data_IF_722513451501
#
_entry.id   IF_722513451501
#
_cell.length_a   1.000
_cell.length_b   1.000
_cell.length_c   1.000
_cell.angle_alpha   90.00
_cell.angle_beta   90.00
_cell.angle_gamma   90.00
#
_symmetry.space_group_name_H-M   'P 1'
#
loop_
_entity.id
_entity.type
_entity.pdbx_description
1 polymer ?
#
# COMPACT_ATOMS: atom_id res chain seq x y z
N UNK A 1 26.28 -11.56 17.72
CA UNK A 1 26.80 -10.18 17.50
C UNK A 1 25.53 -9.64 16.43
N UNK A 2 25.72 -8.14 16.32
CA UNK A 2 25.15 -7.90 15.22
C UNK A 2 25.95 -7.45 13.59
N UNK A 3 25.62 -7.58 12.47
CA UNK A 3 25.79 -8.14 10.98
C UNK A 3 25.09 -6.55 10.41
N UNK A 4 25.97 -5.00 10.19
CA UNK A 4 25.77 -4.06 9.82
C UNK A 4 25.42 -4.91 7.67
N UNK A 5 23.99 -4.19 7.11
CA UNK A 5 23.61 -4.60 5.84
C UNK A 5 24.05 -3.31 5.04
N UNK A 6 24.73 -3.64 3.94
CA UNK A 6 24.94 -2.61 3.05
C UNK A 6 23.41 -1.76 2.46
N UNK A 7 22.81 -0.70 3.08
CA UNK A 7 21.97 -0.22 2.02
C UNK A 7 22.04 1.20 1.34
N UNK A 8 23.47 1.28 1.12
CA UNK A 8 23.80 1.91 0.19
C UNK A 8 23.40 2.27 -0.97
N UNK A 9 22.78 1.91 -1.38
CA UNK A 9 21.72 2.03 -2.99
C UNK A 9 20.63 1.88 -2.68
N UNK A 10 19.96 1.81 -1.00
CA UNK A 10 18.01 2.35 -1.14
C UNK A 10 18.38 4.07 -1.11
N UNK A 11 17.17 4.34 -2.07
CA UNK A 11 16.92 5.87 -2.52
C UNK A 11 15.97 5.60 -1.44
N UNK A 12 15.97 7.27 -0.87
CA UNK A 12 14.71 7.64 0.44
C UNK A 12 15.42 7.64 1.21
N UNK A 13 14.66 8.44 2.31
CA UNK A 13 15.62 8.97 3.78
C UNK A 13 14.26 7.90 5.23
N UNK A 14 12.89 7.12 4.56
CA UNK A 14 12.47 6.52 5.19
C UNK A 14 12.25 5.41 5.09
N UNK A 15 12.40 4.12 5.90
CA UNK A 15 11.73 2.43 5.52
C UNK A 15 10.44 2.92 5.67
N UNK A 16 9.41 2.15 5.12
CA UNK A 16 7.97 2.20 5.25
C UNK A 16 7.51 0.62 5.94
N UNK A 17 8.20 -0.18 4.65
CA UNK A 17 7.39 -1.60 4.68
C UNK A 17 8.20 -2.93 4.45
N UNK A 18 8.56 -3.84 5.31
CA UNK A 18 9.21 -4.66 4.67
C UNK A 18 8.72 -6.00 4.94
N UNK A 19 8.98 -7.07 3.90
CA UNK A 19 8.06 -8.63 3.99
C UNK A 19 8.81 -9.40 3.27
N UNK A 20 8.69 -11.00 3.78
CA UNK A 20 9.82 -12.03 3.26
C UNK A 20 9.25 -12.18 2.73
N UNK A 21 9.00 -12.95 1.20
CA UNK A 21 8.17 -13.33 0.29
C UNK A 21 8.90 -14.00 -1.05
N UNK A 22 9.07 -15.76 -1.02
CA UNK A 22 9.46 -16.24 -2.37
C UNK A 22 11.38 -16.29 -2.06
N UNK A 23 12.01 -16.70 -1.09
CA UNK A 23 12.92 -16.21 -0.56
C UNK A 23 13.78 -14.93 -0.75
N UNK A 24 13.49 -14.05 -0.70
CA UNK A 24 13.57 -12.74 -0.97
C UNK A 24 12.77 -11.89 0.10
N UNK A 25 13.80 -11.13 0.68
CA UNK A 25 13.20 -9.95 1.46
C UNK A 25 12.79 -8.35 0.56
N UNK A 26 11.80 -8.06 0.65
CA UNK A 26 11.72 -7.08 -0.32
C UNK A 26 11.71 -5.80 0.44
N UNK A 27 11.61 -4.59 0.53
CA UNK A 27 11.61 -3.47 1.14
C UNK A 27 11.07 -2.55 0.20
N UNK A 28 10.71 -1.18 1.55
CA UNK A 28 9.96 0.17 0.48
C UNK A 28 10.19 1.28 1.06
N UNK A 29 10.88 2.00 0.50
CA UNK A 29 11.46 3.34 0.88
C UNK A 29 10.21 4.18 0.35
N UNK A 30 10.40 5.80 0.99
CA UNK A 30 9.76 7.09 0.66
C UNK A 30 11.34 7.90 0.76
N UNK A 31 11.23 9.04 -0.17
CA UNK A 31 11.72 10.04 -0.12
C UNK A 31 11.04 11.49 0.42
N UNK A 32 10.86 11.44 1.75
CA UNK A 32 9.83 12.46 2.34
C UNK A 32 10.34 13.83 1.90
N UNK A 33 11.35 14.53 1.69
CA UNK A 33 11.99 15.42 1.29
C UNK A 33 11.54 16.08 -0.24
N UNK A 34 11.58 14.86 -1.08
CA UNK A 34 11.62 15.74 -2.77
C UNK A 34 9.89 15.16 -3.10
N UNK A 35 9.76 13.91 -2.36
CA UNK A 35 8.19 13.55 -3.37
C UNK A 35 8.18 13.32 -4.31
N UNK A 36 9.06 11.70 -4.42
CA UNK A 36 9.22 11.03 -5.92
C UNK A 36 7.89 10.94 -6.48
N UNK A 37 7.79 10.91 -8.00
CA UNK A 37 7.33 10.12 -8.54
C UNK A 37 7.31 8.37 -8.96
N UNK A 38 8.28 7.98 -8.27
CA UNK A 38 8.32 6.38 -8.56
C UNK A 38 8.43 6.09 -7.59
N UNK A 39 7.85 4.97 -7.37
CA UNK A 39 7.74 4.29 -6.33
C UNK A 39 9.05 3.14 -6.19
N UNK A 40 9.36 3.85 -4.81
CA UNK A 40 10.92 2.83 -4.09
C UNK A 40 10.89 1.43 -3.53
N UNK A 41 11.05 0.49 -4.52
CA UNK A 41 10.40 -0.79 -3.97
C UNK A 41 11.92 -1.75 -4.16
N UNK A 42 12.58 -2.35 -3.24
CA UNK A 42 13.79 -3.64 -3.88
C UNK A 42 13.64 -4.13 -2.77
N UNK A 43 14.89 -5.13 -3.48
CA UNK A 43 14.38 -6.84 -2.83
C UNK A 43 16.21 -6.90 -2.82
N UNK A 44 16.52 -7.89 -1.76
CA UNK A 44 17.38 -8.81 -1.57
C UNK A 44 17.11 -10.48 -1.43
N UNK A 45 17.99 -11.17 -1.78
CA UNK A 45 17.88 -13.04 -1.84
C UNK A 45 18.67 -13.11 0.08
N UNK A 46 19.44 -12.46 0.34
CA UNK A 46 20.19 -12.59 1.44
C UNK A 46 20.88 -10.98 1.54
N UNK A 47 20.18 -10.23 2.50
CA UNK A 47 20.78 -8.83 2.51
C UNK A 47 22.24 -9.26 3.14
N UNK A 48 22.28 -10.14 3.71
CA UNK A 48 23.85 -10.05 4.83
C UNK A 48 24.89 -10.23 3.88
N UNK A 49 24.69 -10.51 2.53
CA UNK A 49 25.55 -11.13 1.17
C UNK A 49 25.12 -10.11 0.16
N UNK A 50 24.09 -9.99 -0.20
CA UNK A 50 23.87 -9.42 -1.41
C UNK A 50 23.22 -7.87 -1.13
N UNK A 51 23.83 -7.16 -2.14
CA UNK A 51 22.98 -5.58 -2.11
C UNK A 51 21.47 -5.94 -2.21
N UNK A 52 20.44 -4.72 -2.00
CA UNK A 52 19.16 -4.56 -2.22
C UNK A 52 19.36 -4.45 -3.88
N UNK A 53 17.96 -4.76 -5.03
CA UNK A 53 18.19 -4.71 -6.22
C UNK A 53 17.06 -3.83 -6.48
N UNK A 54 17.30 -2.67 -7.00
CA UNK A 54 16.11 -1.85 -7.45
C UNK A 54 14.67 -2.82 -8.12
N UNK A 55 13.48 -2.89 -7.73
CA UNK A 55 12.07 -3.04 -8.67
C UNK A 55 11.32 -1.85 -8.85
N UNK A 56 11.42 -1.36 -10.35
CA UNK A 56 10.53 -0.15 -10.67
C UNK A 56 9.03 -0.85 -11.10
N UNK A 57 7.86 -0.96 -10.29
CA UNK A 57 6.70 -1.49 -10.38
C UNK A 57 5.61 -0.33 -11.69
N UNK A 58 5.98 -1.45 -12.81
CA UNK A 58 5.20 -0.54 -13.91
C UNK A 58 4.00 -0.09 -13.55
N UNK A 59 2.84 1.16 -13.99
CA UNK A 59 1.86 1.22 -13.80
C UNK A 59 1.66 1.76 -12.79
N UNK A 60 2.27 1.83 -11.45
CA UNK A 60 2.20 2.31 -9.97
C UNK A 60 2.99 3.75 -9.95
N UNK A 61 2.08 5.15 -10.40
CA UNK A 61 1.97 6.55 -10.35
C UNK A 61 2.38 7.01 -9.03
N UNK A 62 3.28 7.58 -8.53
CA UNK A 62 2.96 8.42 -7.13
C UNK A 62 2.82 9.83 -7.63
N UNK A 63 2.65 10.85 -6.79
CA UNK A 63 2.01 12.62 -6.97
C UNK A 63 3.22 13.51 -6.77
N UNK A 64 3.42 14.01 -7.58
CA UNK A 64 5.17 14.85 -7.75
C UNK A 64 4.18 15.96 -6.43
N UNK A 65 5.24 16.38 -5.44
CA UNK A 65 5.38 17.48 -4.19
C UNK A 65 4.24 17.61 -3.58
N UNK A 66 2.99 16.82 -3.80
CA UNK A 66 1.73 16.95 -2.84
C UNK A 66 1.89 16.42 -1.57
N UNK A 67 1.94 15.09 -1.35
CA UNK A 67 1.92 14.51 -0.19
C UNK A 67 3.85 14.01 0.12
N UNK A 68 4.43 14.32 1.29
CA UNK A 68 6.16 13.58 1.05
C UNK A 68 5.78 12.35 1.63
N UNK A 69 4.45 11.63 2.05
CA UNK A 69 4.67 10.28 2.50
C UNK A 69 4.00 9.47 1.59
N UNK A 70 3.90 10.24 0.41
CA UNK A 70 3.38 9.32 -0.72
C UNK A 70 4.35 8.02 -1.47
N UNK A 71 3.91 7.06 -1.44
CA UNK A 71 4.63 6.10 -1.74
C UNK A 71 3.69 4.30 -1.43
N UNK A 72 4.88 3.52 -1.66
CA UNK A 72 4.36 2.46 -0.92
C UNK A 72 4.54 1.98 0.12
N UNK A 73 3.37 2.33 0.85
CA UNK A 73 3.54 2.38 2.55
C UNK A 73 3.57 1.14 3.46
N UNK A 74 2.71 0.27 2.62
CA UNK A 74 2.67 -1.35 3.44
C UNK A 74 2.64 -2.33 2.19
N UNK A 75 3.22 -3.33 2.37
CA UNK A 75 3.35 -4.27 1.55
C UNK A 75 2.83 -5.87 2.69
N UNK A 76 2.21 -6.68 1.70
CA UNK A 76 1.42 -8.04 2.79
C UNK A 76 1.24 -9.26 1.54
N UNK A 77 1.70 -10.42 1.88
CA UNK A 77 1.89 -11.88 0.97
C UNK A 77 0.31 -12.65 1.29
N UNK A 78 -0.30 -12.42 0.19
CA UNK A 78 -1.57 -13.01 -0.07
C UNK A 78 -2.00 -13.34 -1.16
N UNK A 79 -2.21 -14.83 -0.82
CA UNK A 79 -3.18 -15.38 -2.20
C UNK A 79 -1.45 -16.25 -2.86
N UNK A 80 -0.21 -16.23 -1.96
CA UNK A 80 0.76 -15.90 -3.12
C UNK A 80 1.16 -15.04 -4.18
N UNK A 81 0.94 -14.21 -3.86
CA UNK A 81 1.91 -12.87 -4.61
C UNK A 81 1.76 -11.52 -3.37
N UNK A 82 2.61 -10.84 -3.83
CA UNK A 82 2.80 -9.34 -2.89
C UNK A 82 1.91 -8.60 -3.60
N UNK A 83 1.12 -7.81 -2.70
CA UNK A 83 0.42 -6.69 -2.24
C UNK A 83 1.18 -5.67 -1.74
N UNK A 84 1.12 -4.73 -2.56
CA UNK A 84 1.78 -3.07 -2.38
C UNK A 84 0.05 -2.10 -2.60
N UNK A 85 0.49 -1.59 -0.79
CA UNK A 85 -0.45 -0.38 -0.73
C UNK A 85 0.06 1.02 -0.71
N UNK A 86 -0.11 2.11 -1.73
CA UNK A 86 0.04 2.90 -2.06
C UNK A 86 -0.75 4.08 -1.80
N UNK A 87 0.06 5.03 -1.05
CA UNK A 87 -0.56 6.29 0.10
C UNK A 87 -0.38 7.09 -1.09
N UNK A 88 -1.38 8.14 -1.39
CA UNK A 88 -1.61 9.19 -2.52
C UNK A 88 -2.98 10.32 -1.81
N UNK A 89 -2.56 11.52 -2.19
CA UNK A 89 -3.74 12.58 -1.67
C UNK A 89 -4.60 12.49 -2.69
N UNK A 90 -4.77 11.76 -3.80
CA UNK A 90 -5.66 11.26 -4.76
C UNK A 90 -6.91 10.10 -4.48
N UNK A 91 -6.47 9.52 -3.40
CA UNK A 91 -6.80 8.48 -2.81
C UNK A 91 -5.65 7.11 -2.75
N UNK A 92 -6.17 6.28 -1.93
CA UNK A 92 -5.02 5.34 -2.03
C UNK A 92 -5.52 4.01 -2.99
N UNK A 93 -3.79 3.66 -3.55
CA UNK A 93 -3.96 2.60 -4.47
C UNK A 93 -3.74 1.00 -3.80
N UNK A 94 -4.51 0.10 -4.26
CA UNK A 94 -3.79 -0.94 -3.89
C UNK A 94 -3.38 -2.14 -5.19
N UNK A 95 -2.02 -2.61 -5.42
CA UNK A 95 -1.26 -3.38 -6.26
C UNK A 95 -1.28 -5.11 -5.99
N UNK A 96 -1.23 -5.67 -6.82
CA UNK A 96 -1.15 -6.60 -6.54
C UNK A 96 0.51 -7.56 -7.46
N UNK A 97 1.53 -7.49 -7.16
CA UNK A 97 1.97 -9.09 -8.90
C UNK A 97 0.90 -9.88 -9.10
N UNK A 98 1.54 -10.34 -10.62
CA UNK A 98 0.30 -11.28 -10.98
C UNK A 98 0.84 -12.86 -10.69
N UNK A 99 2.22 -12.92 -10.31
CA UNK A 99 2.93 -14.13 -10.39
C UNK A 99 3.66 -14.00 -8.85
N UNK A 100 4.31 -15.06 -8.47
CA UNK A 100 5.42 -15.39 -7.39
C UNK A 100 6.48 -14.72 -7.59
N UNK A 101 6.68 -14.55 -8.61
CA UNK A 101 7.84 -13.35 -9.19
C UNK A 101 8.00 -12.14 -8.98
N UNK A 102 8.26 -11.35 -8.39
CA UNK A 102 7.95 -9.78 -8.29
C UNK A 102 9.14 -9.28 -9.71
N UNK A 103 8.37 -8.61 -10.92
CA UNK A 103 8.87 -8.12 -11.54
C UNK A 103 8.57 -6.41 -11.85
N UNK A 104 9.12 -6.10 -12.68
CA UNK A 104 8.85 -4.42 -12.86
C UNK A 104 7.43 -4.74 -13.76
N UNK A 105 7.33 -5.31 -14.87
CA UNK A 105 6.05 -5.43 -15.43
C UNK A 105 4.94 -6.65 -15.00
N UNK A 106 5.07 -6.72 -13.65
CA UNK A 106 3.69 -7.97 -13.41
C UNK A 106 2.89 -7.42 -12.23
N UNK A 107 2.41 -6.72 -12.59
CA UNK A 107 1.60 -5.51 -11.90
C UNK A 107 0.09 -5.28 -11.88
N UNK A 108 -0.77 -5.71 -11.19
CA UNK A 108 -2.04 -5.47 -11.19
C UNK A 108 -2.65 -4.80 -10.38
N UNK A 109 -3.54 -3.24 -10.90
CA UNK A 109 -4.24 -2.46 -9.87
C UNK A 109 -5.53 -3.44 -9.26
N UNK A 110 -5.93 -3.76 -8.17
CA UNK A 110 -6.39 -4.49 -6.94
C UNK A 110 -7.79 -3.27 -6.82
N UNK A 111 -7.10 -2.40 -6.29
CA UNK A 111 -8.55 -1.31 -5.69
C UNK A 111 -7.47 0.03 -6.44
N UNK A 112 -8.28 1.27 -6.17
CA UNK A 112 -8.14 2.80 -6.47
C UNK A 112 -9.31 3.73 -6.00
N UNK A 113 -8.59 5.36 -6.26
CA UNK A 113 -9.78 6.32 -5.54
C UNK A 113 -10.19 5.40 -4.24
N UNK A 114 -9.09 5.86 -3.02
CA UNK A 114 -9.29 5.10 -1.34
C UNK A 114 -10.38 4.44 -1.20
N UNK A 115 -10.45 3.41 -2.18
CA UNK A 115 -11.69 2.09 -1.90
C UNK A 115 -13.14 3.15 -2.44
N UNK A 116 -13.38 4.15 -3.43
CA UNK A 116 -14.42 4.65 -3.15
C UNK A 116 -14.95 6.27 -1.94
N UNK A 117 -13.74 6.05 -1.71
CA UNK A 117 -13.59 7.48 -0.79
C UNK A 117 -12.22 7.99 -1.37
N UNK A 118 -12.42 9.44 -1.88
CA UNK A 118 -10.65 10.13 -2.11
C UNK A 118 -10.51 10.46 -0.46
N UNK A 119 -11.21 10.48 0.29
CA UNK A 119 -10.59 10.84 1.78
C UNK A 119 -9.62 9.78 2.42
N UNK A 120 -9.67 8.67 1.71
CA UNK A 120 -8.69 7.65 1.49
C UNK A 120 -7.31 8.09 1.37
N UNK A 121 -6.57 8.38 1.83
CA UNK A 121 -4.79 8.91 1.23
C UNK A 121 -3.67 8.21 1.88
N UNK A 122 -4.19 7.59 3.30
CA UNK A 122 -2.74 7.09 3.83
C UNK A 122 -3.49 5.41 4.05
N UNK A 123 -2.40 4.40 3.90
CA UNK A 123 -2.58 3.40 4.42
C UNK A 123 -1.64 2.93 5.69
N UNK A 124 -2.29 2.72 7.37
CA UNK A 124 -1.66 2.30 8.43
C UNK A 124 -1.45 1.13 8.72
N UNK A 125 -1.93 0.04 7.87
CA UNK A 125 -1.54 -1.19 8.14
C UNK A 125 -2.38 -2.39 7.31
N UNK A 126 -1.98 -3.26 7.44
CA UNK A 126 -1.98 -4.16 6.66
C UNK A 126 -2.19 -5.62 7.36
N UNK A 127 -3.28 -6.86 6.89
CA UNK A 127 -2.94 -8.17 7.70
C UNK A 127 -3.63 -9.12 7.35
N UNK A 128 -3.55 -10.12 7.14
CA UNK A 128 -4.36 -11.14 6.30
C UNK A 128 -4.51 -12.26 7.24
N UNK A 129 -6.21 -12.51 7.30
CA UNK A 129 -6.65 -13.03 8.22
C UNK A 129 -8.21 -13.93 7.60
N UNK A 130 -8.12 -14.99 7.94
CA UNK A 130 -9.37 -15.80 7.53
C UNK A 130 -9.31 -15.83 5.79
N UNK A 131 -8.50 -15.79 4.66
CA UNK A 131 -8.62 -16.05 3.37
C UNK A 131 -9.09 -14.77 3.03
N UNK A 132 -8.56 -13.45 3.81
CA UNK A 132 -8.76 -12.26 3.19
C UNK A 132 -7.26 -11.38 4.09
N UNK A 133 -7.26 -10.14 2.79
CA UNK A 133 -6.37 -9.20 2.96
C UNK A 133 -7.26 -7.81 3.93
N UNK A 134 -6.69 -7.65 4.68
CA UNK A 134 -7.14 -6.64 5.43
C UNK A 134 -6.07 -5.34 5.15
N UNK A 135 -7.32 -4.40 4.98
CA UNK A 135 -5.99 -3.01 5.06
C UNK A 135 -7.17 -1.59 5.34
N UNK A 136 -6.39 -1.30 6.55
CA UNK A 136 -6.45 0.03 7.22
C UNK A 136 -6.24 1.12 6.58
N UNK A 137 -7.57 1.74 6.39
CA UNK A 137 -7.56 3.22 5.30
C UNK A 137 -7.38 4.57 6.42
N UNK A 138 -6.60 5.38 6.23
CA UNK A 138 -6.62 6.93 7.01
C UNK A 138 -7.34 7.63 6.10
N UNK A 139 -8.24 8.71 6.46
CA UNK A 139 -9.05 9.82 5.81
C UNK A 139 -7.85 10.98 6.06
N UNK A 140 -7.76 11.98 5.25
CA UNK A 140 -7.31 13.16 5.42
C UNK A 140 -7.74 13.85 6.05
N UNK A 141 -7.11 14.85 7.05
CA UNK A 141 -7.27 15.84 7.85
C UNK A 141 -7.90 16.37 7.26
N UNK A 142 -9.09 17.25 8.00
CA UNK A 142 -9.87 18.75 7.28
C UNK A 142 -8.90 19.68 7.78
N UNK A 143 -8.17 20.28 6.67
CA UNK A 143 -8.10 21.86 7.18
C UNK A 143 -8.37 22.71 8.11
N UNK A 144 -10.06 22.45 8.31
CA UNK A 144 -10.67 23.45 9.34
C UNK A 144 -10.63 22.78 10.75
N UNK A 145 -10.21 21.50 10.75
CA UNK A 145 -10.36 21.14 12.59
C UNK A 145 -9.30 20.38 12.78
N UNK A 146 -7.97 20.02 11.96
CA UNK A 146 -7.06 19.10 12.85
C UNK A 146 -7.32 17.91 13.38
N UNK A 147 -8.74 17.19 13.22
CA UNK A 147 -9.28 16.18 13.32
C UNK A 147 -9.60 14.94 13.00
N UNK A 148 -8.68 13.55 12.95
CA UNK A 148 -8.92 12.55 11.61
C UNK A 148 -10.39 12.51 11.36
N UNK A 149 -10.89 12.66 10.05
CA UNK A 149 -12.10 12.12 9.54
C UNK A 149 -12.48 11.04 9.92
N UNK A 150 -11.69 9.75 10.76
CA UNK A 150 -11.81 8.54 10.70
C UNK A 150 -10.98 7.79 9.92
N UNK A 151 -11.38 6.62 9.73
CA UNK A 151 -10.69 5.11 8.83
C UNK A 151 -11.55 4.44 8.57
N UNK A 152 -11.50 3.89 7.42
CA UNK A 152 -11.62 2.75 7.19
C UNK A 152 -11.27 1.23 6.71
N UNK A 153 -11.66 0.33 7.36
CA UNK A 153 -11.84 -0.76 7.25
C UNK A 153 -12.24 -1.90 6.07
N UNK A 154 -11.14 -1.89 4.84
CA UNK A 154 -11.83 -2.68 4.48
C UNK A 154 -10.74 -4.12 3.96
N UNK A 155 -11.52 -5.20 2.95
CA UNK A 155 -11.47 -6.44 3.23
C UNK A 155 -11.03 -6.63 1.62
N UNK A 156 -9.90 -7.64 1.32
CA UNK A 156 -9.98 -7.74 0.26
C UNK A 156 -10.08 -9.56 -0.57
N UNK A 157 -11.16 -9.74 -1.00
CA UNK A 157 -10.72 -11.65 -1.33
C UNK A 157 -10.00 -12.16 -2.12
N UNK A 158 -9.46 -13.46 -2.16
CA UNK A 158 -8.49 -13.73 -3.14
C UNK A 158 -8.49 -13.94 -4.63
N UNK A 159 -10.02 -13.16 -5.18
CA UNK A 159 -10.63 -12.74 -6.28
C UNK A 159 -10.47 -11.39 -6.91
N UNK A 160 -9.61 -10.59 -5.59
CA UNK A 160 -9.55 -9.27 -5.81
C UNK A 160 -10.66 -8.39 -5.56
N UNK A 161 -11.50 -8.82 -5.00
CA UNK A 161 -13.16 -8.09 -4.82
C UNK A 161 -13.04 -7.60 -3.38
N UNK A 162 -12.84 -6.38 -3.08
CA UNK A 162 -13.08 -5.80 -1.95
C UNK A 162 -14.66 -5.19 -1.62
N UNK A 163 -14.19 -5.03 -0.25
CA UNK A 163 -15.61 -4.48 0.68
C UNK A 163 -15.35 -3.90 1.69
N UNK A 164 -16.17 -2.76 2.14
CA UNK A 164 -16.13 -2.23 3.60
C UNK A 164 -16.42 -3.23 4.47
N UNK A 165 -15.10 -2.85 5.03
CA UNK A 165 -16.19 -4.06 6.99
C UNK A 165 -16.47 -2.98 7.93
N UNK A 166 -15.62 -1.65 8.09
CA UNK A 166 -15.73 -0.61 9.10
C UNK A 166 -15.22 0.56 8.47
N UNK A 167 -16.21 1.14 8.94
CA UNK A 167 -15.67 3.01 8.65
C UNK A 167 -17.49 3.65 8.22
N UNK A 168 -17.08 4.81 7.62
CA UNK A 168 -18.30 5.84 7.41
C UNK A 168 -18.69 6.03 5.96
N UNK A 169 -19.28 6.72 5.96
CA UNK A 169 -19.82 6.67 4.47
C UNK A 169 -18.86 7.68 3.55
N UNK A 170 -18.42 7.38 2.28
CA UNK A 170 -17.85 8.55 1.42
C UNK A 170 -17.77 10.32 1.44
N UNK A 171 -16.97 10.61 1.80
CA UNK A 171 -17.06 11.85 2.15
C UNK A 171 -16.87 12.55 0.49
N UNK A 172 -16.40 12.20 -0.27
CA UNK A 172 -16.18 12.29 -1.95
C UNK A 172 -15.83 11.32 -2.85
N UNK A 173 -17.61 10.26 -3.02
CA UNK A 173 -17.34 9.22 -3.57
C UNK A 173 -16.93 9.34 -5.07
N UNK A 174 -16.18 8.22 -5.05
CA UNK A 174 -15.22 8.12 -6.42
C UNK A 174 -15.79 6.81 -6.81
N UNK A 175 -15.57 6.71 -8.23
CA UNK A 175 -15.69 5.41 -8.86
C UNK A 175 -14.34 4.40 -8.58
N UNK A 176 -14.54 2.91 -8.29
CA UNK A 176 -13.03 2.41 -8.19
C UNK A 176 -13.78 0.24 -9.04
N UNK A 177 -12.19 0.12 -8.92
CA UNK A 177 -12.13 -1.08 -9.92
C UNK A 177 -12.96 -2.19 -8.18
N UNK A 178 -12.83 -3.61 -9.00
CA UNK A 178 -13.39 -4.74 -7.87
C UNK A 178 -13.74 -4.95 -6.74
N UNK A 179 -14.83 -3.58 -6.79
CA UNK A 179 -15.64 -3.37 -5.51
C UNK A 179 -16.72 -2.51 -5.47
N UNK A 180 -17.02 -2.35 -3.83
CA UNK A 180 -18.17 -1.46 -4.05
C UNK A 180 -18.27 -1.07 -2.26
N UNK A 181 -18.58 -0.05 -1.80
CA UNK A 181 -18.59 0.41 -0.59
C UNK A 181 -19.75 -0.27 0.13
N UNK A 182 -20.82 -0.17 -0.58
CA UNK A 182 -21.80 -1.43 0.00
C UNK A 182 -22.54 -0.72 1.55
N UNK A 183 -23.74 -0.83 2.13
CA UNK A 183 -23.76 -0.85 3.43
C UNK A 183 -22.73 -1.22 4.33
N UNK A 184 -22.46 -0.65 5.22
CA UNK A 184 -21.21 -1.29 6.14
C UNK A 184 -22.07 -2.62 6.85
N UNK A 185 -21.65 -3.47 7.15
CA UNK A 185 -22.04 -4.70 7.61
C UNK A 185 -22.20 -4.45 9.43
N UNK A 186 -23.43 -3.69 9.52
CA UNK A 186 -23.70 -2.76 10.91
C UNK A 186 -24.64 -4.13 11.48
N UNK A 187 -23.28 -4.62 12.18
CA UNK A 187 -23.34 -6.09 13.03
C UNK A 187 -21.72 -6.31 13.35
N UNK A 188 -21.32 -5.68 14.45
CA UNK A 188 -20.43 -5.74 15.61
C UNK A 188 -21.34 -4.90 16.83
N UNK A 189 -22.50 -5.70 17.17
CA UNK A 189 -22.82 -5.87 19.18
C UNK A 189 -21.52 -6.45 19.54
#
# INVERSE_FOLDING_TARGET
SWIEVDTSNLRGNSSRSMVAFNNKLYISTIDEALGGNTPLLYASEDPEFYRFTEIFPEGIKLEKGKNPTGGITNMAVFNNRLYACVSKDSGIEVWRTNSSKVQANDWTLVANNGFGDLANVSVLAVGVYKNHLYVSATKKLSSALILPQGFDLIRINKNDRWQLVAGGKAYIPAKTVNGSRGESISGFK
#
